data_IF_066428683540
#
_entry.id   IF_066428683540
#
_cell.length_a   1.000
_cell.length_b   1.000
_cell.length_c   1.000
_cell.angle_alpha   90.00
_cell.angle_beta   90.00
_cell.angle_gamma   90.00
#
_symmetry.space_group_name_H-M   'P 1'
#
loop_
_entity.id
_entity.type
_entity.pdbx_description
1 polymer ?
#
# COMPACT_ATOMS: atom_id res chain seq x y z
N UNK A 1 33.40 35.37 37.56
CA UNK A 1 32.72 33.80 37.69
C UNK A 1 31.07 34.37 38.01
N UNK A 2 30.37 33.81 36.29
CA UNK A 2 29.13 32.81 36.83
C UNK A 2 29.07 31.10 35.88
N UNK A 3 28.80 30.59 36.91
CA UNK A 3 27.46 29.64 36.10
C UNK A 3 28.06 28.34 35.55
N UNK A 4 28.94 27.10 35.62
CA UNK A 4 28.83 26.21 34.84
C UNK A 4 27.46 25.36 35.32
N UNK A 5 26.71 25.53 34.13
CA UNK A 5 25.28 24.72 34.13
C UNK A 5 25.84 23.35 33.46
N UNK A 6 25.76 22.36 34.26
CA UNK A 6 25.95 21.06 34.07
C UNK A 6 25.00 20.43 33.31
N UNK A 7 25.68 20.49 31.75
CA UNK A 7 25.00 19.16 30.52
C UNK A 7 24.87 18.45 31.29
N UNK A 8 23.43 18.07 31.85
CA UNK A 8 22.97 16.44 32.18
C UNK A 8 23.48 15.68 30.65
N UNK A 9 24.25 14.79 30.94
CA UNK A 9 24.32 13.74 29.81
C UNK A 9 23.40 12.75 29.47
N UNK A 10 21.97 12.92 28.94
CA UNK A 10 21.11 12.07 29.55
C UNK A 10 21.64 10.84 28.68
N UNK A 11 21.83 9.97 29.15
CA UNK A 11 22.05 8.52 28.89
C UNK A 11 21.10 8.70 27.39
N UNK A 12 21.68 8.26 26.14
CA UNK A 12 20.98 7.39 24.51
C UNK A 12 19.76 6.65 25.55
N UNK A 13 18.55 6.42 25.47
CA UNK A 13 17.71 5.25 25.77
C UNK A 13 17.79 4.37 25.13
N UNK A 14 18.43 4.56 24.09
CA UNK A 14 18.75 3.32 23.26
C UNK A 14 20.40 2.57 23.20
N UNK A 15 20.71 1.42 24.29
CA UNK A 15 22.22 1.27 24.08
C UNK A 15 22.49 1.29 22.75
N UNK A 16 24.41 1.46 22.61
CA UNK A 16 24.99 1.82 20.94
C UNK A 16 24.64 0.58 20.27
N UNK A 17 24.44 0.53 18.86
CA UNK A 17 23.94 -0.45 18.45
C UNK A 17 24.68 -1.85 18.84
N UNK A 18 24.55 -3.11 19.33
CA UNK A 18 25.13 -4.19 18.69
C UNK A 18 24.45 -4.93 17.30
N UNK A 19 25.43 -4.53 16.65
CA UNK A 19 25.53 -5.49 14.96
C UNK A 19 25.66 -6.58 14.92
N UNK A 20 25.01 -7.42 16.33
CA UNK A 20 25.22 -8.93 16.60
C UNK A 20 23.91 -9.48 15.91
N UNK A 21 23.58 -10.06 15.03
CA UNK A 21 22.61 -11.10 14.94
C UNK A 21 22.01 -11.35 15.67
N UNK A 22 20.76 -11.67 15.95
CA UNK A 22 20.11 -12.59 16.56
C UNK A 22 18.64 -13.15 16.54
N UNK A 23 17.75 -13.50 16.76
CA UNK A 23 16.77 -14.34 16.67
C UNK A 23 15.73 -13.03 15.80
N UNK A 24 15.79 -12.30 16.04
CA UNK A 24 15.04 -11.41 15.46
C UNK A 24 15.15 -10.64 14.05
N UNK A 25 16.76 -11.19 13.80
CA UNK A 25 17.35 -11.06 12.26
C UNK A 25 17.17 -12.50 11.60
N UNK A 26 16.47 -13.47 11.90
CA UNK A 26 16.30 -14.70 11.22
C UNK A 26 14.93 -14.68 10.55
N UNK A 27 15.12 -15.46 9.29
CA UNK A 27 13.89 -15.45 8.15
C UNK A 27 13.37 -16.63 8.64
N UNK A 28 11.83 -16.00 8.33
CA UNK A 28 10.72 -17.33 8.40
C UNK A 28 9.64 -17.13 7.74
N UNK A 29 8.74 -18.14 7.58
CA UNK A 29 7.48 -18.11 6.52
C UNK A 29 7.06 -16.90 6.99
N UNK A 30 6.31 -16.24 6.21
CA UNK A 30 5.29 -15.14 6.35
C UNK A 30 3.81 -15.04 6.98
N UNK A 31 3.98 -14.58 8.06
CA UNK A 31 2.38 -15.07 8.57
C UNK A 31 0.98 -14.95 7.87
N UNK A 32 -0.08 -15.46 8.27
CA UNK A 32 -1.42 -15.62 7.52
C UNK A 32 -2.16 -13.99 8.31
N UNK A 33 -2.50 -13.74 7.46
CA UNK A 33 -3.71 -12.74 8.14
C UNK A 33 -2.73 -10.84 8.60
N UNK A 34 -2.14 -10.75 7.94
CA UNK A 34 -1.12 -9.53 8.25
C UNK A 34 -2.04 -8.18 8.00
N UNK A 35 -2.81 -8.30 6.50
CA UNK A 35 -3.57 -7.33 6.56
C UNK A 35 -4.92 -7.23 6.73
N UNK A 36 -5.39 -7.85 7.65
CA UNK A 36 -7.07 -8.14 7.75
C UNK A 36 -7.77 -6.25 7.91
N UNK A 37 -8.40 -6.15 6.84
CA UNK A 37 -9.61 -4.76 6.46
C UNK A 37 -8.54 -4.20 6.23
N UNK A 38 -7.08 -3.86 5.69
CA UNK A 38 -6.68 -2.57 5.17
C UNK A 38 -6.42 -3.08 3.72
N UNK A 39 -6.19 -2.02 2.82
CA UNK A 39 -5.80 -1.92 1.16
C UNK A 39 -4.64 -1.09 1.40
N UNK A 40 -3.69 -1.33 0.62
CA UNK A 40 -2.78 -1.03 0.16
C UNK A 40 -2.95 -0.08 -0.82
N UNK A 41 -2.94 1.59 -0.96
CA UNK A 41 -3.01 2.60 -1.75
C UNK A 41 -2.20 2.64 -2.65
N UNK A 42 -2.89 3.18 -3.72
CA UNK A 42 -1.95 2.97 -5.16
C UNK A 42 -1.48 4.30 -5.43
N UNK A 43 -0.37 4.52 -5.61
CA UNK A 43 0.72 5.84 -6.32
C UNK A 43 -0.44 6.56 -6.70
N UNK A 44 -1.63 6.15 -7.82
CA UNK A 44 -2.78 7.19 -8.41
C UNK A 44 -3.03 7.81 -7.08
N UNK A 45 -3.81 7.38 -6.06
CA UNK A 45 -4.56 7.91 -5.34
C UNK A 45 -3.82 9.02 -4.62
N UNK A 46 -2.72 8.55 -4.01
CA UNK A 46 -1.52 9.98 -3.75
C UNK A 46 -1.83 10.84 -4.27
N UNK A 47 -1.48 11.06 -5.74
CA UNK A 47 -1.33 11.81 -6.53
C UNK A 47 -2.80 13.15 -6.44
N UNK A 48 -4.09 12.03 -6.77
CA UNK A 48 -5.04 12.98 -6.19
C UNK A 48 -5.59 13.57 -5.09
N UNK A 49 -5.22 12.91 -4.08
CA UNK A 49 -5.33 13.33 -2.65
C UNK A 49 -4.19 14.17 -1.97
N UNK A 50 -2.76 14.47 -2.58
CA UNK A 50 -1.58 14.76 -2.28
C UNK A 50 -1.15 16.24 -3.47
N UNK A 51 -1.43 15.59 -4.73
CA UNK A 51 -0.28 16.27 -5.90
C UNK A 51 0.52 15.31 -5.90
N UNK A 52 1.45 15.68 -6.79
CA UNK A 52 2.78 15.04 -7.40
C UNK A 52 3.89 15.57 -6.30
N UNK A 53 4.77 14.77 -6.17
CA UNK A 53 5.67 14.91 -5.11
C UNK A 53 6.91 16.05 -5.43
N UNK A 54 7.08 15.85 -7.34
CA UNK A 54 7.89 16.84 -7.86
C UNK A 54 6.79 17.26 -8.96
N UNK A 55 7.52 19.12 -8.77
CA UNK A 55 6.65 20.18 -9.86
C UNK A 55 7.29 19.41 -11.43
N UNK A 56 8.19 19.25 -11.61
CA UNK A 56 8.30 19.12 -13.01
C UNK A 56 8.25 17.35 -13.12
N UNK A 57 8.05 16.43 -12.47
CA UNK A 57 7.81 15.18 -12.69
C UNK A 57 8.93 14.74 -13.13
N UNK A 58 10.50 15.28 -13.24
CA UNK A 58 11.76 14.49 -12.94
C UNK A 58 12.04 13.05 -12.19
N UNK A 59 10.96 11.83 -12.50
CA UNK A 59 11.38 10.78 -11.79
C UNK A 59 12.28 9.83 -12.75
N UNK A 60 12.84 9.19 -11.42
CA UNK A 60 13.93 7.71 -11.47
C UNK A 60 13.72 6.51 -10.94
N UNK A 61 14.16 5.69 -10.86
CA UNK A 61 14.67 4.92 -10.12
C UNK A 61 15.73 5.33 -8.70
N UNK A 62 16.09 6.15 -9.08
CA UNK A 62 16.96 6.64 -7.98
C UNK A 62 16.43 7.44 -7.13
N UNK A 63 17.08 7.50 -5.46
CA UNK A 63 16.02 8.63 -4.65
C UNK A 63 16.28 10.53 -5.08
N UNK A 64 15.15 10.58 -5.10
CA UNK A 64 15.48 12.27 -4.83
C UNK A 64 14.41 12.41 -3.69
N UNK A 65 14.24 14.27 -3.20
CA UNK A 65 13.78 14.61 -2.36
C UNK A 65 12.80 15.31 -3.23
N UNK A 66 11.43 15.41 -2.07
CA UNK A 66 9.92 16.11 -3.09
C UNK A 66 10.50 18.05 -2.77
N UNK A 67 10.13 18.28 -4.10
CA UNK A 67 9.82 19.90 -3.99
C UNK A 67 8.88 20.57 -4.09
N UNK A 68 7.59 19.77 -4.34
CA UNK A 68 5.89 20.52 -4.18
C UNK A 68 6.05 21.02 -2.86
N UNK A 69 5.60 22.54 -2.95
CA UNK A 69 5.23 22.74 -1.26
C UNK A 69 4.19 22.78 -0.90
N UNK A 70 3.17 22.27 -1.52
CA UNK A 70 1.68 22.01 -0.94
C UNK A 70 1.85 20.83 -0.04
N UNK A 71 2.80 19.82 -0.78
CA UNK A 71 2.94 18.33 -0.15
C UNK A 71 3.86 18.52 1.07
N UNK A 72 5.20 19.63 1.21
CA UNK A 72 6.17 20.00 1.54
C UNK A 72 5.65 20.38 3.79
N UNK A 73 4.60 21.74 3.50
CA UNK A 73 3.84 21.80 4.33
C UNK A 73 3.32 20.70 5.28
N UNK A 74 2.80 19.70 5.01
CA UNK A 74 1.82 18.76 5.52
C UNK A 74 3.25 18.02 6.07
N UNK A 75 4.57 17.83 5.51
CA UNK A 75 5.62 16.73 5.99
C UNK A 75 6.19 17.52 7.44
N UNK A 76 6.55 16.80 7.86
CA UNK A 76 7.90 16.95 9.39
C UNK A 76 8.59 16.25 9.39
N UNK A 77 9.66 16.46 10.40
CA UNK A 77 10.33 15.17 10.52
C UNK A 77 10.91 15.22 11.99
N UNK A 78 10.68 13.98 12.31
CA UNK A 78 10.66 13.63 13.84
C UNK A 78 11.32 12.80 14.56
N UNK A 79 11.97 12.28 15.47
CA UNK A 79 12.40 11.42 16.34
C UNK A 79 11.02 10.76 16.47
N UNK A 80 11.03 8.83 16.18
CA UNK A 80 9.68 8.35 16.70
C UNK A 80 10.07 7.13 17.78
N UNK A 81 11.55 7.37 18.09
CA UNK A 81 11.78 6.17 18.85
C UNK A 81 13.18 5.55 18.71
N UNK A 82 13.26 4.76 18.23
CA UNK A 82 14.88 4.21 17.67
C UNK A 82 15.12 5.04 16.39
N UNK A 83 14.88 5.36 15.91
CA UNK A 83 15.38 6.56 14.99
C UNK A 83 14.94 7.91 14.27
N UNK A 84 15.24 9.17 13.70
CA UNK A 84 14.79 10.15 13.05
C UNK A 84 13.92 9.79 11.56
N UNK A 85 12.73 10.31 11.19
CA UNK A 85 12.57 10.28 10.23
C UNK A 85 11.26 11.30 9.48
N UNK A 86 11.77 11.36 8.21
CA UNK A 86 10.89 12.75 7.18
C UNK A 86 9.27 11.96 6.66
N UNK A 87 8.07 12.61 7.01
CA UNK A 87 7.01 12.17 6.32
C UNK A 87 5.81 12.89 6.39
N UNK A 88 4.77 12.34 5.99
CA UNK A 88 3.26 13.41 6.22
C UNK A 88 3.45 13.09 7.95
N UNK A 89 2.97 14.60 8.13
CA UNK A 89 2.63 14.72 9.81
C UNK A 89 1.81 14.20 10.39
N UNK A 90 0.81 13.60 9.96
CA UNK A 90 0.12 12.43 10.57
C UNK A 90 1.16 10.83 10.49
N UNK A 91 0.95 10.57 9.60
CA UNK A 91 2.16 9.04 9.19
C UNK A 91 3.57 9.25 10.51
N UNK A 92 3.59 10.42 10.49
CA UNK A 92 5.09 10.16 11.46
C UNK A 92 4.59 10.22 13.47
N UNK A 93 3.77 10.80 13.14
CA UNK A 93 2.93 10.77 14.76
C UNK A 93 2.24 9.45 15.07
N UNK A 94 1.30 9.24 13.58
CA UNK A 94 1.38 7.20 13.80
C UNK A 94 2.47 6.44 14.12
N UNK A 95 3.37 6.82 13.43
CA UNK A 95 4.30 5.84 13.63
C UNK A 95 5.02 5.86 14.91
N UNK A 96 4.94 7.10 16.09
CA UNK A 96 5.64 6.92 16.96
C UNK A 96 4.80 6.47 17.80
N UNK A 97 3.50 6.18 17.95
CA UNK A 97 2.65 5.45 18.14
C UNK A 97 2.86 4.07 18.21
N UNK A 98 3.01 3.48 16.94
CA UNK A 98 3.29 2.19 16.68
C UNK A 98 4.83 1.77 17.45
N UNK A 99 5.77 2.47 17.27
CA UNK A 99 7.12 2.30 17.83
C UNK A 99 7.00 2.13 19.52
N UNK A 100 6.18 3.38 20.31
CA UNK A 100 5.93 3.24 21.63
C UNK A 100 4.87 1.73 22.05
N UNK A 101 4.70 1.33 21.38
CA UNK A 101 3.52 0.20 20.94
C UNK A 101 4.82 -1.33 21.32
N UNK A 102 5.23 -1.25 20.03
CA UNK A 102 6.73 -2.29 20.16
C UNK A 102 7.61 -1.87 21.35
N UNK A 103 7.77 -0.98 21.58
CA UNK A 103 8.49 -0.87 22.82
C UNK A 103 7.90 -1.09 24.13
N UNK A 104 6.93 -1.27 24.09
CA UNK A 104 5.96 -1.92 25.33
C UNK A 104 6.13 -3.41 25.19
N UNK A 105 5.72 -3.76 23.97
CA UNK A 105 5.21 -5.24 23.61
C UNK A 105 7.06 -6.23 23.73
N UNK A 106 7.69 -5.45 23.01
CA UNK A 106 8.83 -6.14 22.89
C UNK A 106 10.26 -5.45 23.14
N UNK A 107 10.56 -5.04 23.92
CA UNK A 107 11.54 -4.25 24.28
C UNK A 107 13.03 -4.64 24.00
N UNK A 108 13.41 -5.99 23.98
CA UNK A 108 14.61 -5.92 22.88
C UNK A 108 14.73 -5.41 21.69
N UNK A 109 13.69 -5.59 21.14
CA UNK A 109 13.37 -5.68 19.62
C UNK A 109 13.21 -4.03 18.83
N UNK A 110 12.83 -3.11 19.85
CA UNK A 110 12.91 -2.04 19.75
C UNK A 110 14.12 -1.07 19.05
N UNK A 111 15.42 -1.42 19.92
CA UNK A 111 16.59 -0.60 19.77
C UNK A 111 17.26 -1.73 18.60
N UNK A 112 16.70 -2.65 18.36
CA UNK A 112 17.07 -3.02 17.19
C UNK A 112 16.71 -2.76 15.74
N UNK A 113 15.76 -1.93 15.74
CA UNK A 113 15.06 -1.27 14.70
C UNK A 113 15.58 -0.34 14.02
N UNK A 114 15.97 -0.70 12.43
CA UNK A 114 16.32 0.96 12.26
C UNK A 114 15.69 1.04 10.43
N UNK A 115 15.39 1.89 9.47
CA UNK A 115 15.07 2.03 8.49
C UNK A 115 15.76 3.02 7.41
N UNK A 116 15.25 2.41 6.09
CA UNK A 116 15.95 2.46 5.01
C UNK A 116 15.28 4.23 4.28
N UNK A 117 14.35 4.49 4.96
CA UNK A 117 13.84 5.76 4.39
C UNK A 117 12.00 6.21 4.74
N UNK A 118 11.76 7.00 5.22
CA UNK A 118 10.33 7.34 5.40
C UNK A 118 9.68 8.06 3.78
N UNK A 119 10.07 9.11 3.82
CA UNK A 119 10.28 9.95 2.86
C UNK A 119 11.06 9.75 1.68
N UNK A 120 11.06 9.09 0.23
CA UNK A 120 12.08 8.80 -0.86
C UNK A 120 11.31 8.95 -2.30
N UNK A 121 11.54 9.75 -2.72
CA UNK A 121 10.85 10.46 -4.34
C UNK A 121 11.52 9.45 -5.49
N UNK A 122 11.03 8.39 -5.88
CA UNK A 122 11.58 7.79 -7.11
C UNK A 122 10.37 6.57 -7.58
N UNK A 123 11.03 5.96 -8.26
CA UNK A 123 9.99 4.86 -9.02
C UNK A 123 10.25 3.58 -8.34
N UNK A 124 9.41 2.57 -8.37
CA UNK A 124 9.29 1.38 -8.04
C UNK A 124 10.13 0.91 -8.93
N UNK A 125 11.18 -0.03 -8.44
CA UNK A 125 12.17 -0.84 -9.20
C UNK A 125 12.19 -1.52 -10.83
N UNK A 126 11.91 -1.01 -11.65
CA UNK A 126 11.55 -1.57 -12.78
C UNK A 126 10.60 -1.81 -13.47
N UNK A 127 9.73 -0.40 -12.79
CA UNK A 127 8.87 0.32 -13.53
C UNK A 127 8.17 1.98 -13.67
N UNK A 128 7.44 2.70 -14.03
CA UNK A 128 7.24 3.85 -13.97
C UNK A 128 6.23 4.36 -13.17
N UNK A 129 6.22 3.40 -11.60
CA UNK A 129 4.72 3.70 -10.91
C UNK A 129 5.89 4.06 -9.89
N UNK A 130 5.27 5.48 -9.76
CA UNK A 130 6.35 6.19 -8.42
C UNK A 130 5.42 5.10 -6.70
N UNK A 131 6.79 4.73 -6.35
CA UNK A 131 7.02 4.12 -4.76
C UNK A 131 5.72 5.15 -3.93
N UNK A 132 4.92 4.82 -3.16
CA UNK A 132 4.22 5.23 -1.72
C UNK A 132 4.81 6.38 -0.73
N UNK A 133 6.62 5.52 -0.81
CA UNK A 133 7.74 6.46 -0.06
C UNK A 133 7.72 7.50 -0.42
N UNK A 134 7.07 7.90 -1.79
CA UNK A 134 7.23 9.50 -2.54
C UNK A 134 6.40 10.71 -2.00
N UNK A 135 5.59 10.43 -0.96
CA UNK A 135 4.77 10.68 -0.47
C UNK A 135 4.90 10.91 1.15
N UNK A 136 6.11 10.22 1.46
CA UNK A 136 6.24 9.93 2.85
C UNK A 136 5.36 9.52 3.88
N UNK A 137 4.38 8.36 3.66
CA UNK A 137 3.58 7.62 4.39
C UNK A 137 3.66 6.36 4.22
N UNK A 138 5.20 6.18 3.62
CA UNK A 138 5.37 4.36 3.90
C UNK A 138 7.05 4.92 4.33
N UNK A 139 7.23 3.00 5.25
CA UNK A 139 8.72 3.04 5.29
C UNK A 139 9.17 1.70 5.27
N UNK A 140 10.60 1.59 4.90
CA UNK A 140 10.82 0.68 4.97
C UNK A 140 12.04 0.21 6.28
N UNK A 141 11.56 -0.66 7.03
CA UNK A 141 12.35 -1.35 7.87
C UNK A 141 13.65 -2.58 8.17
N UNK A 142 14.51 -2.52 8.78
CA UNK A 142 15.24 -3.98 8.70
C UNK A 142 15.99 -3.93 10.29
N UNK A 143 16.04 -4.96 10.68
CA UNK A 143 16.37 -5.70 12.39
C UNK A 143 18.13 -6.23 12.11
N UNK A 144 19.06 -5.84 13.56
CA UNK A 144 20.09 -6.00 13.72
C UNK A 144 21.20 -5.64 12.35
N UNK A 145 20.62 -4.62 11.80
CA UNK A 145 21.30 -4.65 10.27
C UNK A 145 21.83 -5.22 9.20
N UNK A 146 20.13 -5.98 8.99
CA UNK A 146 20.41 -7.27 8.46
C UNK A 146 18.93 -6.75 7.13
N UNK A 147 19.20 -6.54 6.15
CA UNK A 147 17.74 -6.28 4.95
C UNK A 147 17.16 -7.65 4.36
N UNK A 148 15.88 -7.60 4.84
CA UNK A 148 14.91 -9.18 4.25
C UNK A 148 15.36 -8.49 2.74
N UNK A 149 15.31 -9.88 1.78
CA UNK A 149 15.22 -9.61 0.43
C UNK A 149 13.76 -9.86 -0.07
N UNK A 150 13.46 -9.06 -0.93
CA UNK A 150 12.46 -8.64 -1.87
C UNK A 150 12.08 -10.43 -2.88
N UNK A 151 11.00 -10.55 -2.71
CA UNK A 151 10.04 -11.80 -3.33
C UNK A 151 10.93 -13.40 -2.84
N UNK A 152 11.42 -13.46 -2.09
CA UNK A 152 11.76 -14.38 -1.44
C UNK A 152 10.77 -15.08 -0.28
N UNK A 153 9.79 -15.16 -0.39
CA UNK A 153 8.47 -15.24 0.55
C UNK A 153 8.94 -15.48 1.97
N UNK A 154 9.31 -15.14 2.61
CA UNK A 154 10.06 -14.88 3.79
C UNK A 154 10.18 -13.61 4.55
N UNK A 155 10.39 -13.52 5.68
CA UNK A 155 10.36 -12.13 6.28
C UNK A 155 11.36 -12.51 7.49
N UNK A 156 11.85 -11.23 8.03
CA UNK A 156 12.88 -11.36 9.38
C UNK A 156 11.89 -11.43 10.78
N UNK A 157 11.94 -12.57 11.29
CA UNK A 157 11.19 -12.76 12.48
C UNK A 157 10.63 -11.90 13.14
N UNK A 158 11.54 -10.55 13.47
CA UNK A 158 11.47 -9.43 14.39
C UNK A 158 10.16 -8.18 13.18
N UNK A 159 10.08 -8.16 12.06
CA UNK A 159 9.50 -7.46 11.15
C UNK A 159 7.89 -8.15 11.58
N UNK A 160 8.09 -9.52 11.53
CA UNK A 160 6.17 -10.39 11.41
C UNK A 160 6.18 -10.07 13.00
N UNK A 161 6.64 -9.82 13.75
CA UNK A 161 6.36 -9.44 15.71
C UNK A 161 5.45 -8.36 15.57
N UNK A 162 6.23 -6.91 14.21
CA UNK A 162 5.60 -5.82 14.75
C UNK A 162 4.53 -5.82 13.89
N UNK A 163 4.18 -6.40 12.77
CA UNK A 163 3.33 -6.75 11.43
C UNK A 163 2.18 -6.11 12.21
N UNK A 164 1.40 -7.39 13.55
CA UNK A 164 0.05 -7.04 13.95
C UNK A 164 0.26 -5.50 14.52
N UNK A 165 1.06 -5.03 15.25
CA UNK A 165 1.03 -3.83 15.48
C UNK A 165 0.30 -2.41 14.83
N UNK A 166 1.63 -2.81 13.60
CA UNK A 166 1.45 -2.05 12.55
C UNK A 166 0.09 -1.91 11.81
N UNK A 167 -0.53 -2.94 11.87
CA UNK A 167 -1.51 -3.29 11.38
C UNK A 167 -3.04 -2.59 12.29
N UNK A 168 -2.97 -3.10 13.29
CA UNK A 168 -3.75 -2.17 14.41
C UNK A 168 -4.11 -0.70 14.45
N UNK A 169 -2.54 -0.07 14.08
CA UNK A 169 -2.62 1.09 13.63
C UNK A 169 -2.95 1.69 12.35
N UNK A 170 -3.00 1.20 11.52
CA UNK A 170 -3.65 1.17 10.00
C UNK A 170 -2.47 1.71 9.44
N UNK A 171 -1.46 0.93 9.08
CA UNK A 171 -0.61 0.56 8.25
C UNK A 171 -0.64 -1.46 8.05
N UNK A 172 -0.11 -0.93 6.50
CA UNK A 172 -0.40 -2.27 5.92
C UNK A 172 0.75 -2.38 5.44
N UNK A 173 1.16 -4.22 6.12
CA UNK A 173 2.54 -4.79 5.61
C UNK A 173 3.01 -5.43 4.12
N UNK A 174 3.73 -4.78 3.38
CA UNK A 174 4.13 -5.53 2.05
C UNK A 174 4.39 -6.94 1.69
N UNK A 175 4.63 -7.50 3.25
CA UNK A 175 5.04 -8.53 3.20
C UNK A 175 3.98 -9.42 3.15
N UNK A 176 2.51 -8.83 2.75
CA UNK A 176 1.36 -9.84 2.74
C UNK A 176 0.32 -9.22 1.36
N UNK A 177 1.74 -8.56 0.27
CA UNK A 177 1.40 -8.19 -0.73
C UNK A 177 0.57 -9.38 -1.74
N UNK A 178 -0.39 -9.70 -2.79
CA UNK A 178 -0.72 -10.43 -2.72
C UNK A 178 0.53 -10.81 -4.13
N UNK A 179 0.11 -12.98 -4.55
CA UNK A 179 1.31 -12.57 -5.97
C UNK A 179 0.79 -12.42 -7.21
N UNK A 180 1.71 -12.20 -7.83
CA UNK A 180 1.09 -11.60 -9.51
C UNK A 180 0.89 -12.56 -9.89
N UNK A 181 -0.25 -13.14 -10.87
CA UNK A 181 -0.06 -14.31 -11.72
C UNK A 181 1.19 -13.67 -13.09
N UNK A 182 1.65 -14.40 -13.78
CA UNK A 182 2.48 -14.45 -15.09
C UNK A 182 1.85 -14.91 -16.04
N UNK A 183 1.92 -14.38 -17.38
CA UNK A 183 1.02 -14.55 -19.03
C UNK A 183 1.63 -16.18 -18.77
N UNK A 184 2.12 -17.16 -18.12
CA UNK A 184 2.39 -18.40 -18.54
C UNK A 184 1.76 -19.41 -17.16
N UNK A 185 0.85 -18.73 -16.39
CA UNK A 185 0.03 -19.12 -14.99
C UNK A 185 0.31 -19.12 -13.80
N UNK A 186 2.01 -18.81 -13.99
CA UNK A 186 2.50 -19.02 -12.86
C UNK A 186 2.25 -17.95 -11.53
N UNK A 187 2.68 -18.15 -10.58
CA UNK A 187 2.31 -17.15 -9.52
C UNK A 187 4.03 -16.53 -8.97
N UNK A 188 3.87 -15.39 -9.22
CA UNK A 188 5.35 -14.55 -8.33
C UNK A 188 5.14 -13.82 -7.75
N UNK A 189 5.79 -14.23 -6.29
CA UNK A 189 5.66 -13.48 -5.56
C UNK A 189 6.25 -11.91 -5.51
N UNK A 190 5.40 -11.03 -4.94
CA UNK A 190 5.44 -9.48 -5.08
C UNK A 190 5.21 -9.33 -3.48
N UNK A 191 5.68 -9.95 -2.36
CA UNK A 191 6.26 -9.89 -0.75
C UNK A 191 6.84 -8.42 -1.16
N UNK A 192 7.13 -7.43 0.19
CA UNK A 192 8.29 -6.89 0.60
C UNK A 192 8.49 -6.26 1.58
N UNK A 193 8.81 -7.39 2.42
CA UNK A 193 8.28 -7.44 3.83
C UNK A 193 8.98 -6.62 4.77
N UNK A 194 10.25 -5.54 4.07
CA UNK A 194 10.61 -4.65 5.22
C UNK A 194 9.62 -3.14 4.95
N UNK A 195 8.77 -3.49 4.01
CA UNK A 195 7.65 -2.26 3.92
C UNK A 195 6.62 -2.27 4.27
N UNK A 196 6.22 -0.91 5.20
CA UNK A 196 5.15 -0.55 5.44
C UNK A 196 4.44 0.65 5.07
N UNK A 197 3.33 0.53 4.94
CA UNK A 197 2.20 1.71 4.10
C UNK A 197 0.89 2.33 5.17
N UNK A 198 0.99 3.27 5.94
CA UNK A 198 -0.38 3.78 5.68
C UNK A 198 -1.11 3.48 5.06
N UNK A 199 -2.28 2.58 5.36
CA UNK A 199 -3.45 1.87 4.55
C UNK A 199 -4.38 3.26 4.01
N UNK A 200 -5.24 2.78 3.10
CA UNK A 200 -5.75 3.56 2.42
C UNK A 200 -6.97 4.25 3.10
N UNK A 201 -7.34 3.43 3.71
CA UNK A 201 -8.60 3.87 4.82
C UNK A 201 -8.27 4.42 5.82
N UNK A 202 -6.99 4.44 6.24
CA UNK A 202 -6.42 5.73 7.20
C UNK A 202 -6.37 6.68 6.46
N UNK A 203 -5.74 6.93 5.30
CA UNK A 203 -5.25 8.25 4.89
C UNK A 203 -6.58 8.63 4.30
N UNK A 204 -7.97 8.29 3.92
CA UNK A 204 -8.94 8.78 3.75
C UNK A 204 -10.10 9.28 4.96
N UNK A 205 -9.76 8.90 6.39
CA UNK A 205 -9.95 9.26 7.51
C UNK A 205 -9.01 10.45 7.73
N UNK A 206 -7.64 10.45 7.36
CA UNK A 206 -7.30 11.83 7.79
C UNK A 206 -7.35 13.08 6.81
N UNK A 207 -7.54 12.64 5.27
CA UNK A 207 -8.29 13.12 4.25
C UNK A 207 -9.49 14.23 4.79
N UNK A 208 -10.23 13.56 5.12
CA UNK A 208 -11.81 13.83 5.86
C UNK A 208 -11.62 15.06 6.76
N UNK A 209 -10.49 14.48 8.48
CA UNK A 209 -10.29 15.00 9.57
C UNK A 209 -9.91 16.36 9.15
N UNK A 210 -9.14 16.85 8.07
CA UNK A 210 -8.36 18.11 7.29
C UNK A 210 -6.50 17.59 8.27
N UNK A 211 -6.38 16.88 8.10
CA UNK A 211 -4.91 16.30 8.68
C UNK A 211 -3.77 16.36 7.63
N UNK A 212 -4.58 16.25 6.41
CA UNK A 212 -3.49 15.86 4.81
C UNK A 212 -4.11 17.49 4.26
N UNK A 213 -4.11 18.79 5.24
CA UNK A 213 -4.86 19.85 4.37
C UNK A 213 -5.90 19.71 3.20
N UNK A 214 -6.22 21.42 3.35
CA UNK A 214 -7.92 21.43 2.94
C UNK A 214 -7.93 21.04 1.60
N UNK A 215 -6.94 20.86 0.35
CA UNK A 215 -7.19 20.20 -0.71
C UNK A 215 -7.65 18.66 -0.57
N UNK A 216 -7.03 17.87 0.23
CA UNK A 216 -7.01 16.33 0.82
C UNK A 216 -8.35 16.48 1.31
N UNK A 217 -8.81 17.38 2.22
CA UNK A 217 -10.17 17.36 2.71
C UNK A 217 -10.80 17.65 1.49
N UNK A 218 -11.21 18.70 0.79
CA UNK A 218 -11.79 18.52 -0.39
C UNK A 218 -12.40 17.74 -0.82
N UNK A 219 -11.27 16.85 -1.52
CA UNK A 219 -11.25 15.41 -2.30
C UNK A 219 -12.23 14.52 -1.45
N UNK A 220 -11.84 14.70 -0.79
CA UNK A 220 -12.46 12.95 0.38
C UNK A 220 -13.92 13.39 0.55
N UNK A 221 -14.52 14.60 0.83
CA UNK A 221 -15.77 15.19 0.92
C UNK A 221 -16.28 15.26 -0.61
N UNK A 222 -15.89 15.50 -1.52
CA UNK A 222 -16.36 15.68 -2.82
C UNK A 222 -16.69 14.13 -3.20
N UNK A 223 -15.81 13.22 -2.99
CA UNK A 223 -15.88 11.44 -3.53
C UNK A 223 -16.98 11.01 -2.49
N UNK A 224 -17.18 11.40 -0.98
CA UNK A 224 -18.47 10.24 -0.16
C UNK A 224 -19.60 11.33 -0.79
N UNK A 225 -19.41 12.21 -1.33
CA UNK A 225 -20.81 13.17 -2.31
C UNK A 225 -21.11 12.50 -2.98
N UNK A 226 -20.34 11.93 -4.05
CA UNK A 226 -19.98 11.24 -5.39
C UNK A 226 -21.11 9.96 -4.94
N UNK A 227 -20.25 9.06 -3.79
CA UNK A 227 -21.14 7.99 -3.59
C UNK A 227 -22.33 7.70 -2.45
N UNK A 228 -22.20 9.01 -2.32
CA UNK A 228 -23.73 9.16 -1.41
C UNK A 228 -25.31 9.18 -2.76
N UNK A 229 -24.86 10.04 -3.95
CA UNK A 229 -25.00 10.26 -5.18
C UNK A 229 -25.57 8.81 -5.87
N UNK A 230 -24.72 7.87 -5.75
CA UNK A 230 -24.37 6.64 -6.93
C UNK A 230 -25.28 5.64 -5.93
N UNK A 231 -25.20 5.52 -4.66
CA UNK A 231 -26.05 4.54 -3.78
C UNK A 231 -27.33 5.17 -3.93
N UNK A 232 -27.88 6.61 -4.25
CA UNK A 232 -29.43 6.77 -4.58
C UNK A 232 -29.43 6.53 -5.68
N UNK A 233 -28.68 6.66 -6.12
CA UNK A 233 -29.05 6.54 -7.89
C UNK A 233 -29.52 4.93 -7.75
N UNK A 234 -28.61 4.31 -7.39
CA UNK A 234 -28.79 2.28 -7.45
C UNK A 234 -29.89 2.10 -6.38
N UNK A 235 -30.36 2.56 -5.46
CA UNK A 235 -31.71 2.55 -4.09
C UNK A 235 -33.26 2.90 -5.66
N UNK A 236 -33.44 3.83 -6.28
CA UNK A 236 -34.33 4.59 -7.01
C UNK A 236 -34.45 3.88 -8.34
N UNK A 237 -33.58 3.36 -8.73
CA UNK A 237 -33.16 2.21 -9.87
C UNK A 237 -33.93 0.90 -9.40
N UNK A 238 -33.80 0.43 -8.33
CA UNK A 238 -34.26 -0.92 -7.48
C UNK A 238 -35.31 -1.11 -7.28
N UNK A 239 -35.95 0.24 -6.93
CA UNK A 239 -37.42 0.87 -6.39
C UNK A 239 -38.34 0.72 -7.70
N UNK A 240 -37.53 1.35 -8.82
CA UNK A 240 -38.47 1.12 -9.87
C UNK A 240 -38.83 0.24 -10.72
N UNK A 241 -37.52 -0.93 -10.82
CA UNK A 241 -37.84 -1.95 -11.22
C UNK A 241 -38.66 -3.06 -9.92
N UNK A 242 -38.75 -3.19 -9.17
CA UNK A 242 -39.82 -3.59 -8.30
C UNK A 242 -41.28 -3.26 -8.37
N UNK A 243 -41.64 -1.81 -8.87
CA UNK A 243 -42.44 -1.26 -8.57
C UNK A 243 -43.46 -1.81 -9.80
N UNK A 244 -42.41 -1.99 -11.23
CA UNK A 244 -42.80 -2.05 -12.45
C UNK A 244 -43.15 -3.68 -12.73
N UNK A 245 -42.25 -4.64 -11.36
CA UNK A 245 -42.71 -5.82 -11.46
C UNK A 245 -43.58 -6.01 -11.00
N UNK A 246 -44.33 -5.34 -10.18
CA UNK A 246 -45.60 -5.81 -8.95
C UNK A 246 -46.59 -4.80 -10.28
N UNK A 247 -46.68 -4.02 -11.19
CA UNK A 247 -47.61 -4.34 -12.15
C UNK A 247 -47.69 -4.52 -13.14
N UNK A 248 -46.58 -5.87 -13.47
CA UNK A 248 -47.31 -6.38 -14.49
C UNK A 248 -47.77 -7.86 -13.88
N UNK A 249 -47.94 -8.28 -12.72
CA UNK A 249 -49.40 -9.18 -12.47
C UNK A 249 -50.43 -9.11 -12.26
N UNK A 250 -51.16 -8.62 -12.98
CA UNK A 250 -52.47 -8.37 -13.32
C UNK A 250 -53.49 -9.74 -13.64
N UNK A 251 -54.32 -10.34 -12.77
CA UNK A 251 -54.75 -11.58 -12.57
C UNK A 251 -55.01 -11.88 -14.06
N UNK A 252 -54.96 -13.06 -14.65
CA UNK A 252 -55.23 -13.88 -15.68
C UNK A 252 -56.30 -14.61 -15.03
N UNK A 253 -57.81 -14.25 -15.23
CA UNK A 253 -59.11 -14.81 -15.63
C UNK A 253 -59.04 -15.95 -16.05
N UNK A 254 -59.34 -16.94 -15.14
CA UNK A 254 -59.35 -18.28 -15.61
C UNK A 254 -60.16 -18.31 -16.89
N UNK A 255 -60.27 -18.90 -17.74
CA UNK A 255 -61.19 -19.72 -18.42
C UNK A 255 -61.22 -20.78 -19.83
N UNK A 256 -61.05 -22.08 -19.68
CA UNK A 256 -61.48 -23.21 -20.52
C UNK A 256 -59.74 -24.13 -20.92
N UNK A 257 -60.11 -25.03 -20.63
CA UNK A 257 -59.84 -26.18 -21.33
C UNK A 257 -60.26 -26.36 -23.18
N UNK A 258 -58.55 -26.71 -23.57
CA UNK A 258 -58.50 -27.45 -24.85
C UNK A 258 -57.88 -28.40 -25.22
N UNK A 259 -57.54 -29.24 -25.97
CA UNK A 259 -56.69 -30.41 -25.69
C UNK A 259 -55.64 -30.30 -26.39
N UNK A 260 -54.22 -31.40 -26.55
CA UNK A 260 -52.61 -30.73 -26.59
C UNK A 260 -52.90 -31.47 -28.92
N UNK A 261 -52.40 -30.36 -29.43
CA UNK A 261 -51.86 -31.25 -30.92
C UNK A 261 -50.31 -30.58 -30.42
N UNK A 262 -49.61 -31.71 -30.45
CA UNK A 262 -48.25 -32.12 -30.99
C UNK A 262 -48.38 -31.09 -32.35
N UNK A 263 -46.97 -31.02 -32.55
CA UNK A 263 -46.26 -30.58 -33.62
C UNK A 263 -44.84 -29.89 -33.34
N UNK A 264 -43.65 -29.94 -34.84
CA UNK A 264 -42.52 -30.94 -34.58
C UNK A 264 -41.46 -30.69 -33.75
N UNK A 265 -40.19 -31.02 -33.67
CA UNK A 265 -38.95 -30.37 -33.37
C UNK A 265 -38.59 -30.40 -34.44
N UNK A 266 -37.96 -29.13 -34.41
CA UNK A 266 -37.20 -28.47 -35.50
C UNK A 266 -35.42 -28.61 -34.61
N UNK A 267 -34.36 -28.79 -35.50
CA UNK A 267 -32.84 -29.53 -34.96
C UNK A 267 -32.55 -27.93 -35.83
N UNK A 268 -31.71 -27.12 -34.56
CA UNK A 268 -31.14 -25.84 -34.89
C UNK A 268 -29.52 -26.62 -34.37
N UNK A 269 -28.93 -26.77 -35.70
CA UNK A 269 -27.60 -26.87 -36.16
C UNK A 269 -27.04 -25.51 -35.17
N UNK A 270 -25.77 -25.69 -34.71
CA UNK A 270 -24.62 -24.81 -34.29
C UNK A 270 -23.60 -24.49 -35.11
N UNK A 271 -23.85 -23.69 -35.71
CA UNK A 271 -22.16 -23.13 -36.96
C UNK A 271 -21.40 -23.62 -36.04
N UNK A 272 -20.34 -23.57 -35.95
CA UNK A 272 -18.56 -22.80 -35.63
C UNK A 272 -18.36 -22.09 -35.28
N UNK A 273 -17.87 -20.97 -34.69
CA UNK A 273 -17.05 -20.01 -34.32
C UNK A 273 -15.87 -20.16 -35.53
N UNK A 274 -15.72 -19.06 -35.82
CA UNK A 274 -14.19 -18.81 -36.59
C UNK A 274 -12.79 -18.85 -36.24
N UNK A 275 -12.28 -19.87 -35.86
CA UNK A 275 -10.20 -19.55 -35.52
C UNK A 275 -9.67 -18.32 -35.53
N UNK A 276 -9.21 -17.27 -34.81
CA UNK A 276 -7.99 -16.61 -35.16
C UNK A 276 -7.39 -16.49 -36.07
N UNK A 277 -6.92 -15.45 -36.86
CA UNK A 277 -5.73 -15.53 -37.45
C UNK A 277 -4.48 -15.20 -36.18
N UNK A 278 -3.12 -15.82 -36.82
CA UNK A 278 -1.36 -15.89 -36.09
C UNK A 278 -1.24 -14.72 -36.26
N UNK A 279 -1.43 -13.46 -35.21
CA UNK A 279 -0.29 -12.36 -35.13
C UNK A 279 1.00 -12.80 -34.62
N UNK A 280 1.96 -13.22 -35.12
CA UNK A 280 3.65 -13.23 -34.62
C UNK A 280 3.96 -11.96 -33.72
N UNK A 281 4.45 -11.95 -32.72
CA UNK A 281 5.22 -11.26 -32.33
C UNK A 281 7.01 -10.85 -33.10
N UNK A 282 7.61 -9.97 -33.08
CA UNK A 282 8.79 -9.86 -33.20
C UNK A 282 9.91 -9.87 -31.63
N UNK A 283 10.53 -10.72 -31.65
CA UNK A 283 11.51 -11.04 -31.01
C UNK A 283 12.43 -9.59 -30.31
N UNK A 284 12.14 -9.19 -29.46
CA UNK A 284 13.34 -8.74 -28.39
C UNK A 284 13.59 -8.86 -27.28
N UNK A 285 14.38 -9.84 -27.14
CA UNK A 285 15.69 -10.50 -25.86
C UNK A 285 16.61 -11.06 -26.89
N UNK A 286 17.28 -10.05 -26.83
CA UNK A 286 19.10 -10.23 -26.95
C UNK A 286 19.72 -9.09 -26.72
N UNK A 287 20.43 -8.92 -25.14
CA UNK A 287 21.94 -8.37 -24.97
C UNK A 287 22.16 -9.11 -23.60
N UNK A 288 22.77 -9.55 -23.08
CA UNK A 288 23.69 -9.89 -21.61
C UNK A 288 24.98 -9.02 -21.98
N UNK A 289 25.25 -7.96 -20.85
CA UNK A 289 26.51 -7.33 -20.17
C UNK A 289 25.94 -7.39 -18.39
N UNK A 290 26.72 -8.42 -18.23
CA UNK A 290 27.99 -8.10 -17.52
C UNK A 290 28.56 -7.21 -16.80
N UNK A 291 28.65 -7.55 -15.31
CA UNK A 291 29.65 -6.08 -14.33
C UNK A 291 29.24 -5.15 -14.07
N UNK A 292 28.91 -4.29 -13.10
CA UNK A 292 29.93 -3.86 -12.13
C UNK A 292 29.66 -3.93 -10.84
N UNK A 293 30.56 -4.24 -9.79
CA UNK A 293 30.52 -4.01 -8.77
C UNK A 293 31.20 -2.30 -8.06
N UNK A 294 30.84 -1.91 -6.46
CA UNK A 294 31.38 -0.71 -6.14
C UNK A 294 31.11 0.78 -6.47
N UNK A 295 30.69 1.01 -5.70
CA UNK A 295 31.06 2.26 -5.21
C UNK A 295 30.15 3.24 -4.33
N UNK A 296 29.47 3.56 -3.49
CA UNK A 296 29.59 4.58 -2.77
C UNK A 296 28.47 3.75 -1.12
N UNK A 297 29.38 4.45 0.11
CA UNK A 297 29.88 5.75 0.39
C UNK A 297 29.05 6.96 0.74
N UNK A 298 28.67 6.17 2.28
CA UNK A 298 28.40 7.34 2.95
C UNK A 298 27.75 8.78 2.42
N UNK A 299 26.57 8.82 2.95
CA UNK A 299 25.65 10.10 3.08
C UNK A 299 24.56 9.79 4.51
N UNK A 300 24.62 10.20 5.41
CA UNK A 300 23.48 11.23 6.58
C UNK A 300 24.15 10.78 7.58
N UNK A 301 24.15 12.12 8.13
CA UNK A 301 24.44 12.50 9.49
C UNK A 301 22.48 13.42 9.41
#
# INVERSE_FOLDING_TARGET
MPDNSKSSNKKAKYPPRKNKKSKYSELQAIPSGLNQSLTSPRALFYKELLGEPRLLKDYSALPSEANNPTLLKICKTENVGPFRVTGLKPAVDSLKEVMNEVEKTYPDLVGRLNNVGMRVVRYISGTTTLSNHSWGAAIDLYVDGVKDEQRDDKILHGLALIAPIFNKHGWYSGAGYKPKKLKNGKLKSNEDSMHFEVSLEKLQDWAKLGYLGPDAQKYALKNETIKLMNVKKTTKIKEELTASTFFRQSPKQANNTIAPKELPQSNFFRAPLPRRPSESWPNWFGRKTKSWARTAGTWFR
#
